data_IF_010945556067
#
_entry.id   IF_010945556067
#
_cell.length_a   1.000
_cell.length_b   1.000
_cell.length_c   1.000
_cell.angle_alpha   90.00
_cell.angle_beta   90.00
_cell.angle_gamma   90.00
#
_symmetry.space_group_name_H-M   'P 1'
#
loop_
_entity.id
_entity.type
_entity.pdbx_description
1 polymer ?
#
# COMPACT_ATOMS: atom_id res chain seq x y z
N UNK A 1 9.59 23.59 -22.81
CA UNK A 1 8.86 22.58 -23.25
C UNK A 1 9.81 21.62 -24.09
N UNK A 2 9.83 20.46 -23.81
CA UNK A 2 10.75 19.26 -24.17
C UNK A 2 10.17 18.86 -25.71
N UNK A 3 10.22 19.04 -26.97
CA UNK A 3 9.60 18.56 -27.90
C UNK A 3 9.94 17.45 -28.17
N UNK A 4 9.36 16.10 -28.52
CA UNK A 4 9.59 14.84 -28.59
C UNK A 4 9.12 14.15 -30.01
N UNK A 5 9.85 13.90 -30.87
CA UNK A 5 9.30 13.50 -32.54
C UNK A 5 9.65 11.60 -31.97
N UNK A 6 8.59 11.00 -32.71
CA UNK A 6 8.03 10.11 -32.69
C UNK A 6 7.85 9.91 -34.46
N UNK A 7 8.28 8.85 -35.00
CA UNK A 7 8.08 8.11 -36.32
C UNK A 7 7.77 6.78 -36.28
N UNK A 8 7.26 6.50 -37.29
CA UNK A 8 7.19 4.94 -37.78
C UNK A 8 8.29 3.88 -38.22
N UNK A 9 8.30 3.01 -36.80
CA UNK A 9 9.57 1.74 -36.95
C UNK A 9 8.67 0.62 -36.99
N UNK A 10 9.78 -0.33 -37.16
CA UNK A 10 9.67 -1.97 -36.83
C UNK A 10 10.12 -2.27 -35.44
N UNK A 11 10.05 -2.60 -34.40
CA UNK A 11 10.58 -3.42 -33.64
C UNK A 11 11.11 -4.32 -33.56
N UNK A 12 12.08 -5.20 -33.16
CA UNK A 12 12.82 -6.53 -33.34
C UNK A 12 13.71 -6.31 -32.26
N UNK A 13 13.48 -7.77 -31.06
CA UNK A 13 14.03 -7.84 -30.34
C UNK A 13 13.22 -8.61 -29.00
N UNK A 14 13.68 -9.11 -28.09
CA UNK A 14 13.57 -9.28 -26.66
C UNK A 14 13.42 -8.04 -25.99
N UNK A 15 12.81 -8.21 -24.98
CA UNK A 15 12.38 -7.58 -23.50
C UNK A 15 11.59 -7.93 -22.24
N UNK A 16 13.02 -7.66 -21.19
CA UNK A 16 12.51 -8.07 -20.13
C UNK A 16 11.83 -7.33 -19.87
N UNK A 17 10.17 -7.33 -19.34
CA UNK A 17 9.13 -6.53 -18.31
C UNK A 17 9.41 -6.44 -17.54
N UNK A 18 9.63 -4.82 -16.89
CA UNK A 18 10.13 -4.52 -15.61
C UNK A 18 8.93 -5.00 -14.60
N UNK A 19 9.42 -5.20 -13.24
CA UNK A 19 8.20 -5.75 -12.29
C UNK A 19 7.08 -5.05 -12.20
N UNK A 20 5.56 -5.53 -11.88
CA UNK A 20 4.34 -5.07 -11.88
C UNK A 20 4.14 -4.30 -10.25
N UNK A 21 4.01 -2.71 -10.20
CA UNK A 21 3.76 -2.23 -8.84
C UNK A 21 2.55 -2.63 -8.42
N UNK A 22 1.52 -3.11 -9.14
CA UNK A 22 0.39 -3.61 -8.72
C UNK A 22 0.23 -5.09 -7.73
N UNK A 23 1.27 -5.63 -8.44
CA UNK A 23 1.54 -7.24 -8.11
C UNK A 23 2.20 -7.09 -6.94
N UNK A 24 3.22 -6.27 -6.68
CA UNK A 24 4.43 -5.63 -5.99
C UNK A 24 3.40 -5.47 -4.48
N UNK A 25 2.53 -4.63 -5.03
CA UNK A 25 2.03 -4.02 -3.28
C UNK A 25 1.50 -5.56 -3.05
N UNK A 26 0.47 -5.87 -3.64
CA UNK A 26 -0.61 -7.30 -3.29
C UNK A 26 0.71 -8.17 -2.81
N UNK A 27 1.41 -8.82 -3.09
CA UNK A 27 2.68 -9.81 -2.71
C UNK A 27 3.10 -9.20 -1.40
N UNK A 28 3.27 -7.77 -1.32
CA UNK A 28 3.60 -7.04 0.31
C UNK A 28 2.49 -7.14 1.15
N UNK A 29 1.40 -6.85 0.81
CA UNK A 29 0.29 -7.32 2.04
C UNK A 29 0.02 -8.82 1.84
N UNK A 30 0.00 -9.11 1.18
CA UNK A 30 -0.49 -10.98 1.24
C UNK A 30 0.91 -11.70 2.39
N UNK A 31 2.03 -11.27 1.84
CA UNK A 31 3.14 -11.89 2.72
C UNK A 31 2.80 -11.08 4.34
N UNK A 32 2.42 -9.88 4.40
CA UNK A 32 2.65 -9.55 5.43
C UNK A 32 1.47 -9.95 6.31
N UNK A 33 0.23 -10.10 6.28
CA UNK A 33 -0.52 -11.06 6.52
C UNK A 33 -0.30 -12.57 6.53
N UNK A 34 0.18 -13.31 6.11
CA UNK A 34 0.81 -14.34 6.39
C UNK A 34 1.08 -15.15 7.83
N UNK A 35 0.86 -16.43 7.91
CA UNK A 35 1.94 -16.90 8.96
C UNK A 35 3.26 -17.71 8.46
N UNK A 36 4.16 -17.18 8.78
CA UNK A 36 5.70 -17.62 8.12
C UNK A 36 6.13 -16.68 7.04
N UNK A 37 7.57 -16.77 6.96
CA UNK A 37 8.20 -16.16 5.94
C UNK A 37 7.89 -16.36 4.78
N UNK A 38 8.06 -15.65 3.94
CA UNK A 38 7.95 -15.00 2.67
C UNK A 38 8.93 -14.45 1.90
N UNK A 39 9.39 -14.65 0.53
CA UNK A 39 9.92 -13.98 -0.07
C UNK A 39 9.69 -13.39 -1.55
N UNK A 40 9.96 -12.10 -1.87
CA UNK A 40 9.08 -11.36 -2.76
C UNK A 40 9.99 -11.17 -3.65
N UNK A 41 10.74 -12.07 -4.81
CA UNK A 41 11.69 -12.08 -6.00
C UNK A 41 11.52 -10.75 -6.57
N UNK A 42 12.31 -10.06 -7.20
CA UNK A 42 12.37 -8.54 -8.24
C UNK A 42 11.17 -7.71 -8.00
N UNK A 43 10.63 -7.41 -6.57
CA UNK A 43 9.73 -6.46 -6.62
C UNK A 43 9.81 -5.15 -7.65
N UNK A 44 9.17 -3.93 -7.75
CA UNK A 44 8.92 -3.10 -8.23
C UNK A 44 9.01 -2.05 -6.87
N UNK A 45 10.36 -1.63 -6.77
CA UNK A 45 10.53 -0.46 -5.71
C UNK A 45 10.19 1.12 -6.15
N UNK A 46 9.43 1.25 -5.69
CA UNK A 46 8.98 2.67 -6.19
C UNK A 46 8.56 3.58 -4.85
N UNK A 47 8.30 4.39 -5.06
CA UNK A 47 7.49 5.94 -3.99
C UNK A 47 6.58 5.02 -3.42
N UNK A 48 5.74 4.61 -4.31
CA UNK A 48 4.49 3.90 -3.88
C UNK A 48 4.25 2.79 -3.29
N UNK A 49 5.37 1.56 -3.38
CA UNK A 49 6.00 0.28 -3.07
C UNK A 49 6.29 0.65 -1.24
N UNK A 50 7.49 1.49 -1.06
CA UNK A 50 8.02 2.31 -0.64
C UNK A 50 7.05 2.35 0.44
N UNK A 51 6.18 2.95 0.65
CA UNK A 51 4.85 3.32 1.12
C UNK A 51 4.66 2.03 1.78
N UNK A 52 3.88 1.51 1.03
CA UNK A 52 3.57 -0.10 1.21
C UNK A 52 4.53 -0.85 2.43
N UNK A 53 5.87 -0.87 2.27
CA UNK A 53 6.52 -1.32 3.30
C UNK A 53 6.70 -0.89 4.33
N UNK A 54 6.36 0.14 4.47
CA UNK A 54 6.55 1.16 5.63
C UNK A 54 4.93 1.24 6.59
N UNK A 55 3.94 1.05 6.04
CA UNK A 55 2.66 0.81 6.12
C UNK A 55 2.55 -0.60 6.93
N UNK A 56 3.45 -1.55 6.49
CA UNK A 56 3.16 -2.95 6.81
C UNK A 56 4.09 -3.05 7.61
N UNK A 57 5.52 -2.35 8.21
CA UNK A 57 5.84 -2.49 9.13
C UNK A 57 5.06 -1.49 10.38
N UNK A 58 4.46 -0.54 10.34
CA UNK A 58 3.72 0.03 11.45
C UNK A 58 3.34 -0.63 11.92
N UNK A 59 2.33 -1.78 11.14
CA UNK A 59 1.40 -2.74 12.22
C UNK A 59 2.55 -4.09 12.30
N UNK A 60 3.70 -3.87 12.73
CA UNK A 60 4.77 -4.71 13.45
C UNK A 60 5.46 -5.70 12.61
N UNK A 61 5.25 -6.09 11.58
CA UNK A 61 5.42 -6.87 10.42
C UNK A 61 6.94 -6.98 10.07
N UNK A 62 7.76 -7.24 10.08
CA UNK A 62 9.70 -7.37 9.94
C UNK A 62 9.63 -7.68 8.12
N UNK A 63 10.14 -6.61 7.45
CA UNK A 63 10.56 -6.38 6.28
C UNK A 63 11.51 -6.39 5.91
N UNK A 64 12.78 -7.14 5.44
CA UNK A 64 13.99 -6.35 5.16
C UNK A 64 13.92 -6.57 3.49
N UNK A 65 15.27 -5.62 3.04
CA UNK A 65 15.50 -5.74 1.93
C UNK A 65 16.47 -6.52 1.66
N UNK A 66 16.72 -7.09 0.64
CA UNK A 66 17.84 -8.14 0.15
C UNK A 66 18.73 -8.07 -1.43
N UNK A 67 19.50 -8.30 -1.43
CA UNK A 67 19.62 -8.62 -3.22
C UNK A 67 18.82 -9.09 -3.86
N UNK A 68 18.28 -9.98 -3.52
CA UNK A 68 17.17 -10.75 -4.66
C UNK A 68 15.32 -10.08 -4.01
N UNK A 69 15.47 -9.07 -2.97
CA UNK A 69 14.28 -8.48 -3.31
C UNK A 69 14.03 -8.23 -1.86
N UNK A 70 12.46 -8.47 -1.28
CA UNK A 70 11.84 -8.36 0.42
C UNK A 70 11.66 -9.60 1.13
N UNK A 71 12.60 -10.11 1.96
CA UNK A 71 12.34 -11.14 2.81
C UNK A 71 11.22 -10.34 3.73
N UNK A 72 10.17 -10.87 3.71
CA UNK A 72 8.95 -10.52 4.62
C UNK A 72 8.54 -11.88 6.11
N UNK A 73 9.04 -11.24 7.17
CA UNK A 73 8.45 -12.28 7.93
C UNK A 73 6.74 -11.83 8.71
N UNK A 74 6.32 -12.64 8.33
CA UNK A 74 4.62 -12.13 8.25
C UNK A 74 4.00 -12.52 9.49
N UNK A 75 3.12 -11.72 9.90
CA UNK A 75 2.15 -11.27 11.06
C UNK A 75 0.91 -11.42 11.06
N UNK A 76 0.28 -12.65 11.20
CA UNK A 76 -1.52 -12.67 11.03
C UNK A 76 -1.89 -11.86 12.67
N UNK A 77 -1.31 -11.38 13.49
CA UNK A 77 -1.68 -11.00 14.29
C UNK A 77 -1.13 -9.09 14.62
N UNK A 78 -1.24 -8.00 14.04
CA UNK A 78 -0.82 -7.16 13.76
C UNK A 78 -1.27 -6.14 14.58
N UNK A 79 0.17 -4.99 14.91
CA UNK A 79 -0.04 -4.29 15.80
C UNK A 79 -0.31 -2.87 15.84
N UNK A 80 -0.92 -2.00 16.46
CA UNK A 80 -1.40 -0.79 16.45
C UNK A 80 -0.52 -0.15 16.09
N UNK A 81 0.01 0.88 15.17
CA UNK A 81 0.63 1.76 14.53
C UNK A 81 0.92 2.87 15.84
N UNK A 82 1.87 3.10 16.06
CA UNK A 82 2.25 4.29 17.32
C UNK A 82 2.53 5.45 16.90
N UNK A 83 1.90 6.07 15.15
CA UNK A 83 1.59 7.13 14.62
C UNK A 83 0.83 6.81 13.62
N UNK A 84 0.51 7.98 12.85
CA UNK A 84 -0.38 8.29 11.78
C UNK A 84 0.20 7.62 10.66
N UNK A 85 -0.07 6.38 9.74
CA UNK A 85 0.21 6.22 8.72
C UNK A 85 0.19 6.85 7.54
N UNK A 86 1.58 7.86 7.05
CA UNK A 86 1.17 8.19 6.00
C UNK A 86 1.35 7.67 4.44
N UNK A 87 0.92 7.47 3.51
CA UNK A 87 0.71 6.21 2.47
C UNK A 87 1.14 7.10 1.38
N UNK A 88 2.09 8.46 1.55
CA UNK A 88 2.82 9.29 0.84
C UNK A 88 1.64 9.70 -0.39
N UNK A 89 2.00 9.18 -2.14
CA UNK A 89 0.89 9.27 -3.20
C UNK A 89 0.80 8.18 -3.37
N UNK A 90 0.36 6.97 -2.42
CA UNK A 90 0.04 5.54 -2.74
C UNK A 90 -1.63 5.21 -2.18
N UNK A 91 -2.24 5.95 -3.57
CA UNK A 91 -3.67 5.31 -3.62
C UNK A 91 -3.99 3.61 -3.28
N UNK A 92 -3.13 3.27 -3.94
CA UNK A 92 -3.50 1.48 -3.65
C UNK A 92 -2.67 1.19 -1.59
N UNK A 93 -1.85 1.79 -1.84
CA UNK A 93 -1.56 1.92 -0.20
C UNK A 93 -2.66 2.07 0.56
N UNK A 94 -3.18 3.48 0.31
CA UNK A 94 -4.54 4.35 0.89
C UNK A 94 -5.40 2.70 1.22
N UNK A 95 -5.88 2.49 0.28
CA UNK A 95 -7.31 1.92 0.34
C UNK A 95 -6.82 0.33 0.73
N UNK A 96 -5.92 0.03 0.62
CA UNK A 96 -5.31 -1.90 1.11
C UNK A 96 -5.39 -1.26 2.90
N UNK A 97 -4.62 -0.57 3.55
CA UNK A 97 -4.15 -0.25 4.73
C UNK A 97 -5.50 -0.24 5.39
N UNK A 98 -6.38 0.79 4.82
CA UNK A 98 -7.60 1.47 5.31
C UNK A 98 -8.76 0.00 5.55
N UNK A 99 -8.43 -1.01 5.32
CA UNK A 99 -9.22 -2.49 4.75
C UNK A 99 -8.03 -3.29 5.82
N UNK A 100 -6.84 -3.41 6.01
CA UNK A 100 -6.33 -4.21 6.90
C UNK A 100 -6.69 -3.57 8.28
N UNK A 101 -6.24 -2.45 8.43
CA UNK A 101 -6.83 -1.79 9.91
C UNK A 101 -7.68 -2.52 10.53
N UNK A 102 -9.14 -2.61 9.63
CA UNK A 102 -10.44 -3.31 10.17
C UNK A 102 -9.70 -4.69 10.74
N UNK A 103 -8.64 -5.29 10.60
CA UNK A 103 -8.44 -6.51 11.01
C UNK A 103 -7.68 -6.32 12.94
N UNK A 104 -7.72 -5.24 13.16
CA UNK A 104 -7.43 -4.79 14.41
C UNK A 104 -8.59 -5.09 15.14
N UNK A 105 -8.24 -6.17 16.28
CA UNK A 105 -9.33 -6.00 17.37
C UNK A 105 -9.30 -5.10 18.32
N UNK A 106 -8.91 -3.97 18.57
CA UNK A 106 -8.88 -2.98 19.70
C UNK A 106 -7.77 -1.58 18.92
N UNK A 107 -8.36 -0.03 19.53
CA UNK A 107 -7.52 0.08 18.63
C UNK A 107 -7.55 1.46 17.97
N UNK A 108 -7.01 2.49 17.41
CA UNK A 108 -7.46 3.49 16.37
C UNK A 108 -6.19 3.30 15.29
N UNK A 109 -6.64 3.57 14.33
CA UNK A 109 -5.74 3.90 13.24
C UNK A 109 -5.93 5.04 12.81
N UNK A 110 -5.13 6.14 12.11
CA UNK A 110 -5.08 7.55 11.58
C UNK A 110 -3.98 7.05 9.92
N UNK A 111 -4.69 7.33 8.82
CA UNK A 111 -4.00 7.10 7.66
C UNK A 111 -4.20 8.16 6.97
N UNK A 112 -3.43 9.22 6.43
CA UNK A 112 -3.55 10.14 5.53
C UNK A 112 -2.52 10.30 4.35
N UNK A 113 -2.12 10.62 3.54
CA UNK A 113 -0.94 11.07 2.47
C UNK A 113 -0.63 12.42 1.89
N UNK A 114 0.10 12.72 0.96
CA UNK A 114 0.11 13.54 0.39
C UNK A 114 -1.25 14.15 0.25
N UNK A 115 -1.22 15.93 -0.53
CA UNK A 115 -2.61 16.59 -1.20
C UNK A 115 -2.88 15.75 -2.73
N UNK A 116 -2.30 15.04 -2.98
CA UNK A 116 -3.29 14.22 -3.92
C UNK A 116 -4.14 13.27 -3.33
N UNK A 117 -3.60 12.62 -2.07
CA UNK A 117 -4.50 11.65 -1.85
C UNK A 117 -5.30 12.09 -0.86
N UNK A 118 -4.98 13.35 -0.32
CA UNK A 118 -6.47 13.95 0.22
C UNK A 118 -7.38 14.61 -0.20
N UNK A 119 -7.41 14.72 -1.53
CA UNK A 119 -7.86 14.80 -2.71
C UNK A 119 -9.34 14.20 -3.08
N UNK A 120 -8.63 12.52 -2.72
CA UNK A 120 -9.12 11.31 -3.04
C UNK A 120 -10.41 10.84 -2.66
N UNK A 121 -11.52 10.58 -3.12
CA UNK A 121 -13.10 9.72 -2.34
C UNK A 121 -12.56 8.56 -1.62
N UNK A 122 -12.70 8.11 -0.31
CA UNK A 122 -12.62 7.15 0.32
C UNK A 122 -14.16 6.44 0.49
N UNK A 123 -15.00 7.82 0.62
CA UNK A 123 -16.95 6.98 1.13
C UNK A 123 -16.85 6.10 0.73
N UNK A 124 -16.56 5.72 -0.27
CA UNK A 124 -17.13 4.08 -0.93
C UNK A 124 -16.34 3.13 0.04
N UNK A 125 -15.46 3.03 0.18
CA UNK A 125 -14.71 2.52 1.26
C UNK A 125 -14.88 2.14 2.74
N UNK A 126 -15.06 3.25 2.96
CA UNK A 126 -15.98 4.15 4.22
C UNK A 126 -16.98 3.47 4.60
N UNK A 127 -18.09 3.29 3.40
CA UNK A 127 -19.34 2.79 3.97
C UNK A 127 -19.66 0.95 3.92
N UNK A 128 -18.34 1.04 2.65
CA UNK A 128 -18.29 -0.87 3.21
C UNK A 128 -18.05 -1.20 4.25
N UNK A 129 -17.14 -0.99 4.82
CA UNK A 129 -16.30 -0.93 5.78
C UNK A 129 -17.06 -1.15 7.21
N UNK A 130 -17.83 0.00 7.19
CA UNK A 130 -19.20 0.71 8.45
C UNK A 130 -20.40 -0.91 8.22
N UNK A 131 -20.65 -1.34 7.12
CA UNK A 131 -21.54 -2.00 6.83
C UNK A 131 -21.11 -3.37 7.64
N UNK A 132 -19.50 -3.77 7.11
CA UNK A 132 -18.97 -4.67 7.99
C UNK A 132 -18.68 -4.79 9.19
N UNK A 133 -19.20 -3.60 10.43
CA UNK A 133 -19.38 -3.25 11.77
C UNK A 133 -18.14 -2.67 11.65
N UNK A 134 -17.13 -2.14 11.30
CA UNK A 134 -15.89 -1.25 11.53
C UNK A 134 -16.05 -0.02 11.25
N UNK A 135 -15.85 0.56 12.52
CA UNK A 135 -15.48 2.55 12.74
C UNK A 135 -14.70 2.65 11.60
N UNK A 136 -14.89 3.41 10.84
CA UNK A 136 -14.54 3.66 10.12
C UNK A 136 -15.01 5.48 9.48
N UNK A 137 -14.42 6.66 9.21
CA UNK A 137 -14.33 8.14 9.13
C UNK A 137 -13.33 8.51 8.55
N UNK A 138 -14.09 9.74 8.12
CA UNK A 138 -12.62 10.57 7.31
C UNK A 138 -12.83 12.04 9.00
N UNK A 139 -11.58 12.11 8.95
CA UNK A 139 -11.63 13.05 10.25
C UNK A 139 -11.99 14.31 10.05
N UNK A 140 -12.12 14.76 8.95
CA UNK A 140 -12.70 16.34 8.53
C UNK A 140 -14.21 16.38 8.23
N UNK A 141 -15.05 14.85 8.34
CA UNK A 141 -16.36 14.80 7.36
C UNK A 141 -16.68 14.84 6.25
N UNK A 142 -15.46 14.48 5.38
CA UNK A 142 -15.96 15.08 3.74
C UNK A 142 -15.45 14.16 3.05
N UNK A 143 -15.43 12.92 3.12
CA UNK A 143 -15.15 11.54 3.19
C UNK A 143 -13.66 11.27 2.27
N UNK A 144 -12.83 12.02 2.90
CA UNK A 144 -11.65 12.17 2.17
C UNK A 144 -10.14 11.71 3.00
N UNK A 145 -9.13 11.85 3.44
CA UNK A 145 -7.97 11.73 4.01
C UNK A 145 -8.02 13.11 4.79
N UNK A 146 -7.20 12.32 6.25
CA UNK A 146 -7.06 11.83 7.12
C UNK A 146 -8.36 11.08 7.48
N UNK A 147 -8.35 9.54 7.38
CA UNK A 147 -9.32 8.56 8.07
C UNK A 147 -9.19 7.64 8.87
#
# INVERSE_FOLDING_TARGET
MSKINVSKSVLKGNVICPPSKSYTHRAIFISSLANGDSQIINPLLSRDTIATIDACKAFGVKIKRTDQGLFVSGNPTLKIPDDVINVENSGTTMRFVTAISALLKNGHVVITGDDSIRKRPMGPLLSALKQLGVHSYSATDNDKAPI
#
